data_IF_342337366155
#
_entry.id   IF_342337366155
#
_cell.length_a   1.000
_cell.length_b   1.000
_cell.length_c   1.000
_cell.angle_alpha   90.00
_cell.angle_beta   90.00
_cell.angle_gamma   90.00
#
_symmetry.space_group_name_H-M   'P 1'
#
loop_
_entity.id
_entity.type
_entity.pdbx_description
1 polymer ?
#
# COMPACT_ATOMS: atom_id res chain seq x y z
N UNK A 1 -24.55 8.01 -30.93
CA UNK A 1 -24.29 8.61 -29.11
C UNK A 1 -23.75 7.05 -28.65
N UNK A 2 -22.14 6.63 -29.66
CA UNK A 2 -21.34 5.68 -29.34
C UNK A 2 -20.67 6.18 -28.24
N UNK A 3 -20.92 5.44 -26.42
CA UNK A 3 -20.07 5.68 -25.38
C UNK A 3 -19.69 4.11 -25.14
N UNK A 4 -18.31 3.88 -25.33
CA UNK A 4 -17.20 2.81 -25.64
C UNK A 4 -17.43 2.00 -24.44
N UNK A 5 -16.78 0.91 -24.47
CA UNK A 5 -16.84 -0.58 -23.56
C UNK A 5 -15.87 -0.04 -22.60
N UNK A 6 -16.50 0.08 -21.40
CA UNK A 6 -15.55 -0.12 -20.02
C UNK A 6 -14.95 -1.32 -20.10
N UNK A 7 -13.68 -2.22 -20.26
CA UNK A 7 -13.14 -3.68 -20.20
C UNK A 7 -13.35 -3.40 -18.93
N UNK A 8 -13.94 -4.89 -18.60
CA UNK A 8 -14.02 -5.50 -17.12
C UNK A 8 -12.60 -5.84 -16.77
N UNK A 9 -12.03 -5.30 -16.45
CA UNK A 9 -10.54 -6.03 -15.58
C UNK A 9 -11.34 -6.64 -14.67
N UNK A 10 -10.60 -7.72 -14.66
CA UNK A 10 -10.52 -8.73 -13.50
C UNK A 10 -9.85 -8.23 -12.12
N UNK A 11 -9.42 -6.62 -12.13
CA UNK A 11 -8.63 -6.08 -11.10
C UNK A 11 -9.50 -6.84 -9.46
N UNK A 12 -8.28 -7.36 -8.35
CA UNK A 12 -8.92 -7.56 -7.14
C UNK A 12 -9.02 -5.58 -6.58
N UNK A 13 -10.73 -5.77 -6.43
CA UNK A 13 -10.54 -4.58 -5.60
C UNK A 13 -9.56 -4.10 -4.63
N UNK A 14 -9.27 -3.23 -3.90
CA UNK A 14 -8.20 -2.58 -3.18
C UNK A 14 -9.37 -3.32 -1.83
N UNK A 15 -8.50 -3.70 -0.95
CA UNK A 15 -9.05 -4.09 0.52
C UNK A 15 -9.22 -3.50 1.37
N UNK A 16 -10.13 -2.63 2.10
CA UNK A 16 -10.23 -1.87 3.15
C UNK A 16 -10.60 -2.56 4.43
N UNK A 17 -10.59 -1.83 5.88
CA UNK A 17 -10.93 -2.73 7.13
C UNK A 17 -12.28 -3.59 6.93
N UNK A 18 -12.80 -4.01 7.33
CA UNK A 18 -13.66 -4.81 7.65
C UNK A 18 -14.35 -4.31 8.75
N UNK A 19 -15.68 -3.67 8.47
CA UNK A 19 -16.29 -3.53 9.72
C UNK A 19 -15.94 -3.87 10.96
N UNK A 20 -15.53 -5.33 10.60
CA UNK A 20 -15.49 -6.32 12.34
C UNK A 20 -14.07 -6.38 12.39
N UNK A 21 -13.11 -6.10 11.99
CA UNK A 21 -11.51 -5.99 12.08
C UNK A 21 -11.29 -5.35 13.21
N UNK A 22 -10.69 -6.01 14.63
CA UNK A 22 -10.74 -6.05 16.00
C UNK A 22 -9.07 -5.68 15.89
N UNK A 23 -8.31 -4.81 14.84
CA UNK A 23 -7.11 -4.18 15.28
C UNK A 23 -7.60 -2.61 14.74
N UNK A 24 -8.92 -2.60 14.34
CA UNK A 24 -9.48 -0.65 13.68
C UNK A 24 -10.09 -0.59 15.16
N UNK A 25 -9.85 0.84 15.61
CA UNK A 25 -10.89 1.65 16.21
C UNK A 25 -12.07 2.37 15.11
N UNK A 26 -13.22 1.33 15.15
CA UNK A 26 -14.19 1.98 14.64
C UNK A 26 -14.63 2.89 14.72
N UNK A 27 -14.38 3.65 16.27
CA UNK A 27 -15.38 4.74 17.02
C UNK A 27 -14.45 5.97 16.32
N UNK A 28 -13.13 5.59 15.80
CA UNK A 28 -12.65 7.03 15.19
C UNK A 28 -12.40 6.89 13.83
N UNK A 29 -13.54 5.73 13.29
CA UNK A 29 -13.05 6.40 11.85
C UNK A 29 -14.14 7.36 11.26
N UNK A 30 -13.19 8.35 10.29
CA UNK A 30 -13.41 9.29 9.68
C UNK A 30 -13.55 8.98 8.03
N UNK A 31 -14.76 9.38 7.79
CA UNK A 31 -15.70 9.70 6.65
C UNK A 31 -14.87 11.14 5.83
N UNK A 32 -14.20 11.02 4.77
CA UNK A 32 -14.11 12.92 4.57
C UNK A 32 -15.07 13.06 2.82
N UNK A 33 -15.40 14.39 2.89
CA UNK A 33 -16.28 14.38 1.58
C UNK A 33 -15.48 14.40 0.74
N UNK A 34 -14.38 14.14 0.32
CA UNK A 34 -13.61 13.29 -0.99
C UNK A 34 -14.04 12.09 -1.18
N UNK A 35 -14.73 11.57 -0.42
CA UNK A 35 -14.70 9.62 -0.85
C UNK A 35 -13.52 9.04 0.44
N UNK A 36 -12.60 9.92 0.37
CA UNK A 36 -11.64 9.03 1.37
C UNK A 36 -11.58 8.60 2.78
N UNK A 37 -11.07 7.53 3.42
CA UNK A 37 -11.40 7.43 4.72
C UNK A 37 -10.65 7.09 5.83
N UNK A 38 -10.40 7.61 6.29
CA UNK A 38 -9.51 7.40 7.68
C UNK A 38 -9.83 6.71 8.46
N UNK A 39 -9.17 5.15 8.93
CA UNK A 39 -9.37 4.41 9.34
C UNK A 39 -8.10 4.79 11.09
N UNK A 40 -8.64 4.48 11.89
CA UNK A 40 -7.36 4.39 13.56
C UNK A 40 -7.29 3.42 14.11
N UNK A 41 -6.53 2.28 14.13
CA UNK A 41 -6.06 1.45 14.95
C UNK A 41 -5.69 1.43 16.50
N UNK A 42 -6.32 0.01 17.48
CA UNK A 42 -6.50 0.79 18.45
C UNK A 42 -4.91 1.26 19.21
N UNK A 43 -3.86 0.88 18.55
CA UNK A 43 -2.74 1.66 19.08
C UNK A 43 -2.91 3.11 18.94
N UNK A 44 -3.64 4.08 17.95
CA UNK A 44 -3.57 5.50 17.62
C UNK A 44 -3.06 5.50 16.42
N UNK A 45 -2.72 4.40 15.80
CA UNK A 45 -2.34 5.25 14.13
C UNK A 45 -2.92 5.39 13.10
N UNK A 46 -2.72 5.90 12.89
CA UNK A 46 -3.95 6.61 11.11
C UNK A 46 -2.99 6.02 10.28
N UNK A 47 -4.37 5.74 9.58
CA UNK A 47 -3.97 5.55 7.78
C UNK A 47 -5.26 6.21 7.07
N UNK A 48 -5.16 6.79 5.93
CA UNK A 48 -6.24 7.22 5.20
C UNK A 48 -6.50 6.31 3.78
N UNK A 49 -7.29 5.85 3.57
CA UNK A 49 -7.73 4.91 1.86
C UNK A 49 -8.09 6.36 1.35
N UNK A 50 -7.72 6.20 0.04
CA UNK A 50 -8.55 7.09 -1.17
C UNK A 50 -9.68 6.48 -1.40
N UNK A 51 -10.03 7.15 -2.48
CA UNK A 51 -11.62 6.78 -2.94
C UNK A 51 -12.16 5.42 -3.46
N UNK A 52 -10.72 5.07 -3.96
CA UNK A 52 -10.80 3.82 -4.73
C UNK A 52 -10.21 2.59 -3.61
N UNK A 53 -10.03 3.16 -2.08
CA UNK A 53 -9.67 2.57 -1.59
C UNK A 53 -8.18 1.87 -1.03
N UNK A 54 -7.48 2.24 -1.81
CA UNK A 54 -6.27 2.52 -1.35
C UNK A 54 -5.32 3.29 -0.13
N UNK A 55 -4.39 2.39 0.72
CA UNK A 55 -4.10 3.15 1.86
C UNK A 55 -2.92 4.23 1.25
N UNK A 56 -3.32 4.95 2.20
CA UNK A 56 -1.73 5.81 2.44
C UNK A 56 -0.48 5.84 3.15
N UNK A 57 0.37 5.26 2.91
CA UNK A 57 1.34 4.87 4.08
C UNK A 57 2.80 5.38 4.32
N UNK A 58 2.39 6.75 3.66
CA UNK A 58 3.38 7.81 3.23
C UNK A 58 3.80 8.47 4.81
N UNK A 59 2.62 8.85 5.41
CA UNK A 59 3.28 9.67 7.06
C UNK A 59 3.56 9.10 7.58
N UNK A 60 3.64 7.49 7.72
CA UNK A 60 4.55 6.39 8.44
C UNK A 60 6.14 6.11 7.90
N UNK A 61 6.03 6.31 6.31
CA UNK A 61 7.44 5.92 6.07
C UNK A 61 8.34 6.40 6.34
N UNK A 62 9.34 5.68 7.15
CA UNK A 62 10.69 6.16 7.69
C UNK A 62 11.70 6.65 6.46
N UNK A 63 11.68 5.68 5.27
CA UNK A 63 12.60 5.82 3.73
C UNK A 63 11.34 5.85 2.82
N UNK A 64 12.12 6.09 1.65
CA UNK A 64 11.43 6.27 0.18
C UNK A 64 12.89 6.50 -0.20
N UNK A 65 12.38 5.46 -1.39
CA UNK A 65 13.20 5.16 -2.68
C UNK A 65 12.72 4.58 -3.96
N UNK A 66 12.81 6.09 -5.03
CA UNK A 66 12.58 5.78 -6.27
C UNK A 66 13.60 6.46 -7.56
N UNK A 67 13.74 5.92 -8.78
CA UNK A 67 12.81 4.49 -8.69
C UNK A 67 13.64 3.42 -8.28
N UNK A 68 13.11 2.30 -8.11
CA UNK A 68 13.56 1.20 -7.89
C UNK A 68 13.51 0.40 -9.29
N UNK A 69 14.86 0.75 -9.99
CA UNK A 69 15.03 -0.58 -11.45
C UNK A 69 15.09 -1.61 -10.70
N UNK A 70 14.40 -2.95 -11.74
CA UNK A 70 14.58 -3.87 -11.98
C UNK A 70 13.28 -4.90 -11.22
N UNK A 71 12.27 -4.32 -10.56
CA UNK A 71 11.10 -4.84 -9.55
C UNK A 71 10.87 -5.68 -10.26
N UNK A 72 10.24 -6.54 -10.32
CA UNK A 72 9.36 -7.70 -11.14
C UNK A 72 8.12 -8.38 -10.01
N UNK A 73 7.65 -7.41 -8.91
CA UNK A 73 6.64 -7.42 -7.71
C UNK A 73 6.66 -8.97 -6.88
N UNK A 74 8.10 -9.54 -7.12
CA UNK A 74 8.12 -10.51 -6.21
C UNK A 74 8.90 -9.89 -4.99
N UNK A 75 8.04 -9.76 -3.92
CA UNK A 75 8.59 -8.87 -2.66
C UNK A 75 10.29 -9.38 -2.38
N UNK A 76 10.38 -10.51 -2.14
CA UNK A 76 11.66 -10.75 -1.47
C UNK A 76 13.21 -10.16 -2.57
N UNK A 77 12.72 -10.28 -3.91
CA UNK A 77 13.51 -9.41 -4.93
C UNK A 77 13.61 -8.22 -4.87
N UNK A 78 11.87 -7.74 -4.79
CA UNK A 78 11.93 -5.89 -4.80
C UNK A 78 12.55 -5.56 -3.46
N UNK A 79 12.20 -6.07 -2.39
CA UNK A 79 13.01 -5.49 -1.17
C UNK A 79 14.35 -5.94 -1.08
N UNK A 80 15.26 -6.58 -2.05
CA UNK A 80 16.33 -6.52 -1.64
C UNK A 80 17.20 -5.35 -2.55
N UNK A 81 16.66 -5.26 -3.69
CA UNK A 81 16.72 -4.25 -4.65
C UNK A 81 16.15 -2.74 -4.25
N UNK A 82 15.30 -2.05 -3.12
CA UNK A 82 15.19 -1.56 -2.20
C UNK A 82 16.04 -0.97 -1.44
N UNK A 83 16.78 -2.26 -0.33
CA UNK A 83 17.44 -2.69 0.55
C UNK A 83 19.13 -1.68 -0.12
N UNK A 84 19.16 -2.22 -1.55
CA UNK A 84 20.38 -1.27 -2.05
C UNK A 84 20.18 -0.48 -2.39
N UNK A 85 18.99 0.17 -2.97
CA UNK A 85 19.16 1.68 -3.35
C UNK A 85 19.00 2.38 -1.87
N UNK A 86 18.46 2.00 -1.01
CA UNK A 86 18.77 2.80 0.19
C UNK A 86 19.89 2.76 0.64
N UNK A 87 20.66 2.09 0.44
CA UNK A 87 22.07 1.63 1.13
C UNK A 87 22.03 0.97 2.60
N UNK A 88 20.98 -0.11 2.92
CA UNK A 88 20.36 -1.20 3.69
C UNK A 88 21.63 -2.31 3.19
N UNK A 89 22.23 -2.86 4.06
CA UNK A 89 22.66 -4.45 4.40
C UNK A 89 21.02 -5.39 4.02
N UNK A 90 20.05 -5.15 4.67
CA UNK A 90 18.99 -5.48 4.96
C UNK A 90 17.89 -5.09 5.54
N UNK A 91 16.37 -5.12 4.92
CA UNK A 91 15.19 -4.57 5.50
C UNK A 91 15.62 -3.98 7.25
N UNK A 92 15.22 -2.70 7.99
CA UNK A 92 15.74 -2.67 9.02
C UNK A 92 14.67 -3.48 10.01
N UNK A 93 15.46 -3.96 11.25
CA UNK A 93 14.36 -4.77 12.05
C UNK A 93 13.02 -4.00 12.68
N UNK A 94 11.89 -4.55 12.44
CA UNK A 94 10.40 -4.01 12.72
C UNK A 94 9.85 -3.39 11.34
N UNK A 95 10.79 -3.47 9.97
CA UNK A 95 10.36 -2.41 9.03
C UNK A 95 9.86 -3.62 8.12
N UNK A 96 8.98 -3.04 7.06
CA UNK A 96 8.57 -4.00 5.42
C UNK A 96 8.70 -2.81 4.49
N UNK A 97 9.15 -2.91 3.45
CA UNK A 97 9.09 -2.16 2.00
C UNK A 97 7.73 -2.41 1.11
N UNK A 98 6.75 -1.27 0.85
CA UNK A 98 5.65 -1.14 0.69
C UNK A 98 5.77 -0.80 -0.99
N UNK A 99 5.15 -1.16 -1.30
CA UNK A 99 5.22 -0.95 -3.13
C UNK A 99 4.26 0.34 -3.27
N UNK A 100 4.56 1.16 -4.06
CA UNK A 100 3.49 2.06 -4.31
C UNK A 100 3.02 2.28 -5.53
N UNK A 101 1.70 2.67 -6.08
CA UNK A 101 0.94 2.52 -6.94
C UNK A 101 1.41 2.89 -8.21
N UNK A 102 2.91 3.15 -8.06
CA UNK A 102 3.43 3.95 -9.54
C UNK A 102 4.28 2.76 -10.11
N UNK A 103 4.37 1.57 -9.41
CA UNK A 103 4.90 0.45 -9.58
C UNK A 103 6.57 0.67 -9.64
N UNK A 104 7.31 1.82 -9.20
CA UNK A 104 8.46 1.96 -8.99
C UNK A 104 9.20 2.37 -8.14
N UNK A 105 8.09 3.18 -6.88
CA UNK A 105 8.73 3.82 -5.41
C UNK A 105 8.54 2.21 -4.44
N UNK A 106 9.14 2.23 -4.09
CA UNK A 106 9.15 1.41 -2.37
C UNK A 106 9.33 2.54 -0.88
N UNK A 107 8.23 2.60 -0.39
CA UNK A 107 7.94 3.00 1.11
C UNK A 107 8.54 1.99 2.33
N UNK A 108 9.98 2.49 3.29
CA UNK A 108 10.08 1.77 4.10
C UNK A 108 9.08 1.78 5.36
N UNK A 109 8.24 0.91 5.69
CA UNK A 109 7.24 1.37 6.81
C UNK A 109 7.16 0.31 7.94
N UNK A 110 7.18 1.31 9.32
CA UNK A 110 6.59 0.01 10.45
C UNK A 110 5.89 -1.23 10.29
N UNK A 111 6.07 -2.41 10.19
CA UNK A 111 5.43 -3.95 10.41
C UNK A 111 4.14 -4.09 10.89
N UNK A 112 4.07 -3.28 11.83
CA UNK A 112 2.67 -2.77 12.66
C UNK A 112 1.53 -2.42 11.65
N UNK A 113 2.00 -1.42 11.18
CA UNK A 113 1.34 -0.21 10.12
C UNK A 113 0.53 -1.05 9.17
N UNK A 114 1.55 -1.56 8.79
CA UNK A 114 1.42 -2.28 7.12
C UNK A 114 0.28 -3.86 7.49
N UNK A 115 0.49 -4.27 8.67
CA UNK A 115 0.28 -5.53 9.39
C UNK A 115 -1.44 -5.35 9.73
N UNK A 116 -1.85 -4.15 10.42
CA UNK A 116 -3.29 -3.75 10.99
C UNK A 116 -4.13 -3.12 9.84
N UNK A 117 -3.40 -2.84 8.64
CA UNK A 117 -4.28 -1.50 7.68
C UNK A 117 -4.44 -2.55 6.68
N UNK A 118 -5.19 -3.61 6.17
CA UNK A 118 -5.62 -4.46 5.67
C UNK A 118 -5.68 -3.78 3.62
N UNK A 119 -4.84 -4.07 3.41
CA UNK A 119 -4.90 -4.02 1.84
C UNK A 119 -4.50 -4.92 0.91
N UNK A 120 -4.44 -4.77 -0.55
CA UNK A 120 -4.05 -5.55 -1.59
C UNK A 120 -3.11 -4.78 -1.89
N UNK A 121 -1.49 -5.43 -1.75
CA UNK A 121 -0.43 -5.01 -2.00
C UNK A 121 -0.18 -4.43 -3.71
N UNK A 122 0.21 -3.97 -3.96
CA UNK A 122 0.53 -3.50 -5.83
C UNK A 122 1.16 -4.37 -6.56
N UNK A 123 2.00 -4.92 -5.74
CA UNK A 123 3.15 -6.19 -6.00
C UNK A 123 2.43 -7.02 -7.07
N UNK A 124 0.93 -7.32 -7.01
CA UNK A 124 0.49 -7.53 -7.98
C UNK A 124 0.01 -7.09 -9.42
N UNK A 125 0.16 -5.87 -9.36
CA UNK A 125 -0.05 -5.18 -10.59
C UNK A 125 0.93 -5.00 -11.48
N UNK A 126 2.57 -5.37 -10.95
CA UNK A 126 3.85 -5.66 -11.05
C UNK A 126 3.90 -6.87 -11.71
N UNK A 127 3.05 -7.96 -11.08
CA UNK A 127 3.02 -9.78 -11.74
C UNK A 127 2.41 -9.59 -13.36
N UNK A 128 0.86 -8.82 -12.68
CA UNK A 128 0.02 -9.05 -14.13
C UNK A 128 0.16 -8.05 -15.17
N UNK A 129 1.60 -7.07 -15.11
CA UNK A 129 1.87 -6.43 -16.01
C UNK A 129 1.20 -5.42 -16.27
N UNK A 130 0.41 -5.09 -15.38
CA UNK A 130 -1.25 -3.97 -15.23
C UNK A 130 -0.02 -2.13 -14.58
N UNK A 131 1.07 -2.38 -14.05
CA UNK A 131 2.41 -1.56 -13.57
C UNK A 131 3.43 -1.84 -14.05
N UNK A 132 3.77 -0.50 -14.66
CA UNK A 132 5.05 -0.19 -15.39
C UNK A 132 6.62 -1.14 -15.24
#
# INVERSE_FOLDING_TARGET
MTEDGILVHNGCKPRSPSPTNKKIDHSKTVNHPDGSTTYTDINGDSVTYNAAGYPDFSPHAIDEVSPVTGMNGKYSHDEALANAAAGYTQTPAGYVWHHVEDGLTMQLVPKSINGNFPHTGEASGLRDGTLP
#
